data_IF_187369923220
#
_entry.id   IF_187369923220
#
_cell.length_a   1.000
_cell.length_b   1.000
_cell.length_c   1.000
_cell.angle_alpha   90.00
_cell.angle_beta   90.00
_cell.angle_gamma   90.00
#
_symmetry.space_group_name_H-M   'P 1'
#
loop_
_entity.id
_entity.type
_entity.pdbx_description
1 polymer ?
#
# COMPACT_ATOMS: atom_id res chain seq x y z
N UNK A 1 101.66 5.65 -11.16
CA UNK A 1 102.03 6.09 -9.13
C UNK A 1 100.31 7.39 -9.37
N UNK A 2 99.54 6.95 -8.92
CA UNK A 2 98.93 7.88 -8.06
C UNK A 2 97.84 9.37 -8.66
N UNK A 3 96.56 8.85 -8.05
CA UNK A 3 95.56 9.82 -8.31
C UNK A 3 94.33 9.78 -9.33
N UNK A 4 92.98 8.71 -9.18
CA UNK A 4 91.80 9.99 -8.25
C UNK A 4 90.96 11.30 -9.44
N UNK A 5 90.13 10.51 -9.41
CA UNK A 5 88.72 11.46 -9.52
C UNK A 5 87.60 10.98 -10.96
N UNK A 6 86.77 9.93 -10.52
CA UNK A 6 85.41 10.26 -9.64
C UNK A 6 84.51 11.22 -10.78
N UNK A 7 83.45 10.99 -11.44
CA UNK A 7 82.09 11.88 -11.60
C UNK A 7 81.86 11.36 -13.29
N UNK A 8 80.54 11.67 -13.64
CA UNK A 8 79.40 11.03 -13.28
C UNK A 8 78.54 10.38 -14.50
N UNK A 9 77.52 9.83 -13.92
CA UNK A 9 76.33 8.96 -14.74
C UNK A 9 75.58 9.55 -15.59
N UNK A 10 75.10 9.79 -16.72
CA UNK A 10 73.87 10.56 -17.36
C UNK A 10 73.50 9.68 -18.35
N UNK A 11 72.75 8.38 -17.78
CA UNK A 11 71.79 7.68 -19.17
C UNK A 11 70.47 8.14 -18.72
N UNK A 12 69.95 8.93 -19.72
CA UNK A 12 68.73 8.89 -20.23
C UNK A 12 67.63 8.00 -20.52
N UNK A 13 66.75 7.42 -19.11
CA UNK A 13 65.53 6.73 -19.79
C UNK A 13 64.40 7.57 -20.05
N UNK A 14 63.87 7.36 -21.39
CA UNK A 14 62.52 7.41 -21.37
C UNK A 14 61.75 6.61 -20.74
N UNK A 15 60.61 8.03 -20.41
CA UNK A 15 59.90 7.55 -19.49
C UNK A 15 58.40 7.51 -20.44
N UNK A 16 58.16 6.46 -20.61
CA UNK A 16 56.80 5.69 -21.26
C UNK A 16 55.88 6.42 -20.00
N UNK A 17 55.18 7.44 -20.66
CA UNK A 17 53.78 7.67 -19.91
C UNK A 17 52.74 6.92 -19.98
N UNK A 18 52.73 6.02 -18.59
CA UNK A 18 51.54 5.30 -18.63
C UNK A 18 50.24 6.71 -18.37
N UNK A 19 49.45 6.77 -19.12
CA UNK A 19 47.95 7.46 -18.67
C UNK A 19 46.98 6.48 -18.05
N UNK A 20 47.15 6.16 -16.61
CA UNK A 20 46.31 5.61 -15.94
C UNK A 20 44.83 6.47 -15.97
N UNK A 21 43.96 6.00 -16.68
CA UNK A 21 42.59 6.32 -16.43
C UNK A 21 42.09 5.93 -15.22
N UNK A 22 41.75 6.63 -14.20
CA UNK A 22 41.38 6.21 -12.88
C UNK A 22 39.89 7.14 -13.42
N UNK A 23 39.46 5.52 -13.75
CA UNK A 23 37.62 5.49 -13.46
C UNK A 23 37.31 5.67 -12.03
N UNK A 24 37.52 7.12 -11.55
CA UNK A 24 36.47 6.92 -10.12
C UNK A 24 34.84 6.71 -10.79
N UNK A 25 34.76 5.44 -10.53
CA UNK A 25 33.52 4.67 -9.95
C UNK A 25 32.92 6.35 -9.26
N UNK A 26 32.07 7.15 -9.68
CA UNK A 26 30.83 7.73 -8.74
C UNK A 26 30.28 6.82 -8.01
N UNK A 27 30.74 6.77 -7.17
CA UNK A 27 30.30 6.41 -5.80
C UNK A 27 29.40 7.85 -4.98
N UNK A 28 28.54 8.07 -5.94
CA UNK A 28 28.00 9.24 -4.73
C UNK A 28 27.89 8.38 -3.26
N UNK A 29 28.26 8.83 -2.16
CA UNK A 29 28.48 8.54 -1.51
C UNK A 29 27.55 9.63 -0.48
N UNK A 30 25.72 8.91 -1.05
CA UNK A 30 24.70 10.02 -0.60
C UNK A 30 24.21 9.48 0.34
N UNK A 31 24.94 9.26 1.31
CA UNK A 31 24.33 9.29 3.01
C UNK A 31 23.03 9.82 2.89
N UNK A 32 22.23 8.93 3.72
CA UNK A 32 21.15 9.31 4.10
C UNK A 32 21.00 10.32 4.89
N UNK A 33 20.89 11.78 4.74
CA UNK A 33 20.77 12.86 5.44
C UNK A 33 19.81 12.72 6.44
N UNK A 34 19.60 12.76 7.98
CA UNK A 34 18.35 12.88 8.51
C UNK A 34 17.92 13.89 9.09
N UNK A 35 18.59 15.40 8.52
CA UNK A 35 17.99 16.29 8.62
C UNK A 35 17.30 16.88 7.99
N UNK A 36 17.18 16.20 7.18
CA UNK A 36 16.06 16.47 5.41
C UNK A 36 14.59 16.25 5.96
N UNK A 37 13.56 17.11 5.41
CA UNK A 37 12.09 17.04 6.11
C UNK A 37 11.80 15.77 5.50
N UNK A 38 10.94 15.04 6.28
CA UNK A 38 10.05 13.83 5.84
C UNK A 38 9.38 14.12 4.88
N UNK A 39 9.18 14.23 3.56
CA UNK A 39 8.11 13.54 2.57
C UNK A 39 6.82 13.05 2.65
N UNK A 40 5.86 13.41 3.83
CA UNK A 40 5.04 12.52 3.83
C UNK A 40 3.77 12.79 2.31
N UNK A 41 3.78 11.36 2.15
CA UNK A 41 2.85 11.12 1.26
C UNK A 41 1.36 10.08 1.98
N UNK A 42 0.34 11.31 1.63
CA UNK A 42 -0.54 10.66 2.36
C UNK A 42 -2.05 10.13 0.36
N UNK A 43 -2.91 9.30 0.93
CA UNK A 43 -3.96 9.36 0.17
C UNK A 43 -5.14 10.39 0.06
N UNK A 44 -5.96 10.55 -0.93
CA UNK A 44 -6.91 11.14 -1.62
C UNK A 44 -7.76 11.20 -0.41
N UNK A 45 -8.34 12.33 -0.46
CA UNK A 45 -10.09 12.75 0.22
C UNK A 45 -11.09 11.55 -0.66
N UNK A 46 -11.58 10.93 0.18
CA UNK A 46 -12.52 9.20 0.64
C UNK A 46 -11.68 7.73 0.17
N UNK A 47 -10.60 8.11 -0.23
CA UNK A 47 -9.59 6.74 0.01
C UNK A 47 -9.91 6.32 1.16
N UNK A 48 -10.33 5.27 1.55
CA UNK A 48 -10.47 4.10 2.13
C UNK A 48 -9.25 3.96 3.20
N UNK A 49 -8.11 3.78 2.47
CA UNK A 49 -6.70 3.67 2.97
C UNK A 49 -6.68 4.95 4.13
N UNK A 50 -6.51 6.03 3.81
CA UNK A 50 -6.33 7.01 4.44
C UNK A 50 -7.75 7.26 5.32
N UNK A 51 -9.34 7.25 5.27
CA UNK A 51 -10.08 6.70 6.38
C UNK A 51 -9.75 5.95 7.45
N UNK A 52 -9.04 4.67 7.17
CA UNK A 52 -9.19 3.63 8.35
C UNK A 52 -7.35 4.11 8.59
N UNK A 53 -6.56 4.43 8.33
CA UNK A 53 -5.51 4.57 8.77
C UNK A 53 -5.28 6.07 9.40
N UNK A 54 -6.07 7.11 9.37
CA UNK A 54 -6.10 8.08 10.25
C UNK A 54 -7.03 7.63 11.65
N UNK A 55 -7.71 7.49 11.67
CA UNK A 55 -8.92 6.51 12.91
C UNK A 55 -7.84 5.74 13.35
N UNK A 56 -7.39 4.99 12.83
CA UNK A 56 -6.51 3.27 13.75
C UNK A 56 -5.41 3.74 14.30
N UNK A 57 -4.87 5.38 14.07
CA UNK A 57 -3.63 5.86 14.31
C UNK A 57 -3.76 7.48 15.33
N UNK A 58 -5.47 7.52 15.30
CA UNK A 58 -5.56 8.66 16.02
C UNK A 58 -5.30 10.10 15.87
N UNK A 59 -5.04 10.12 14.20
CA UNK A 59 -4.78 11.22 13.54
C UNK A 59 -5.84 12.00 13.09
N UNK A 60 -6.97 11.95 13.45
CA UNK A 60 -8.09 12.97 13.70
C UNK A 60 -8.73 13.17 14.65
N UNK A 61 -9.37 14.51 14.66
CA UNK A 61 -9.04 14.85 16.51
C UNK A 61 -11.37 14.99 16.11
N UNK A 62 -11.76 14.07 16.86
CA UNK A 62 -13.10 14.16 16.96
C UNK A 62 -13.71 15.18 17.79
N UNK A 63 -14.32 15.94 16.89
CA UNK A 63 -15.29 17.44 17.62
C UNK A 63 -16.37 16.47 18.69
N UNK A 64 -17.00 17.58 19.30
CA UNK A 64 -18.05 17.33 20.37
C UNK A 64 -19.44 17.08 19.68
N UNK A 65 -19.53 17.29 18.81
CA UNK A 65 -20.99 17.13 17.91
C UNK A 65 -20.83 15.53 16.89
N UNK A 66 -19.33 14.92 17.45
CA UNK A 66 -19.13 13.74 16.53
C UNK A 66 -18.78 13.55 15.39
N UNK A 67 -18.48 14.90 14.88
CA UNK A 67 -17.73 14.95 13.40
C UNK A 67 -15.95 14.86 13.94
N UNK A 68 -15.30 14.33 12.91
CA UNK A 68 -14.05 13.78 12.94
C UNK A 68 -13.46 14.51 11.71
N UNK A 69 -11.96 15.38 12.34
CA UNK A 69 -11.12 16.12 11.43
C UNK A 69 -9.89 15.26 11.08
N UNK A 70 -9.54 15.44 10.11
CA UNK A 70 -8.23 15.04 9.79
C UNK A 70 -7.45 16.00 10.05
N UNK A 71 -6.14 15.77 10.75
CA UNK A 71 -5.08 16.02 10.90
C UNK A 71 -4.22 15.87 9.70
N UNK A 72 -4.10 15.34 9.04
CA UNK A 72 -2.76 15.20 8.23
C UNK A 72 -2.42 16.35 7.97
N UNK A 73 -1.19 16.72 8.19
CA UNK A 73 -0.42 17.39 7.58
C UNK A 73 -0.69 18.04 6.12
N UNK A 74 -0.80 19.52 6.13
CA UNK A 74 -1.26 20.20 5.00
C UNK A 74 0.08 20.04 3.62
N UNK A 75 1.00 19.54 3.81
CA UNK A 75 1.88 19.63 3.36
C UNK A 75 2.17 18.31 2.92
N UNK A 76 1.62 17.30 2.84
CA UNK A 76 1.16 16.04 2.29
C UNK A 76 1.54 15.91 0.92
N UNK A 77 2.01 15.48 0.20
CA UNK A 77 2.33 15.08 -1.58
C UNK A 77 0.43 13.80 -1.42
N UNK A 78 -0.27 14.51 -2.25
CA UNK A 78 -1.76 13.43 -2.17
C UNK A 78 -1.50 12.17 -3.66
N UNK A 79 -1.58 10.79 -2.98
CA UNK A 79 -1.35 9.95 -4.29
C UNK A 79 -2.54 9.38 -4.20
N UNK A 80 -3.61 9.23 -5.31
CA UNK A 80 -4.90 9.05 -5.76
C UNK A 80 -4.82 7.42 -5.67
N UNK A 81 -3.68 6.92 -5.95
CA UNK A 81 -4.39 5.63 -5.87
C UNK A 81 -2.78 4.34 -5.55
N UNK A 82 -3.02 3.66 -5.31
CA UNK A 82 -1.94 2.95 -4.71
C UNK A 82 -0.29 2.82 -5.15
N UNK A 83 -0.65 2.44 -6.68
CA UNK A 83 0.28 2.60 -7.60
C UNK A 83 1.49 4.19 -7.40
N UNK A 84 0.44 4.93 -7.38
CA UNK A 84 0.82 6.40 -7.54
C UNK A 84 1.87 6.56 -6.21
N UNK A 85 1.21 5.83 -4.88
CA UNK A 85 1.77 6.11 -3.94
C UNK A 85 3.14 5.47 -3.97
N UNK A 86 3.37 3.78 -4.17
CA UNK A 86 4.75 3.36 -3.80
C UNK A 86 5.55 4.05 -5.21
N UNK A 87 5.04 4.84 -6.56
CA UNK A 87 5.68 5.45 -7.28
C UNK A 87 6.56 6.14 -6.59
N UNK A 88 5.83 7.45 -5.78
CA UNK A 88 6.31 8.22 -5.43
C UNK A 88 7.19 7.79 -3.93
N UNK A 89 6.82 7.20 -2.85
CA UNK A 89 8.36 6.22 -2.04
C UNK A 89 9.50 5.86 -2.58
N UNK A 90 9.12 5.25 -3.68
CA UNK A 90 10.25 4.25 -4.25
C UNK A 90 11.10 5.38 -5.35
N UNK A 91 10.76 6.86 -5.59
CA UNK A 91 11.43 7.54 -6.38
C UNK A 91 12.10 8.62 -5.11
N UNK A 92 11.99 8.43 -3.83
CA UNK A 92 11.95 9.54 -2.97
C UNK A 92 12.74 9.07 -1.91
N UNK A 93 14.04 9.32 -1.29
CA UNK A 93 14.73 8.59 -0.45
C UNK A 93 14.01 8.94 1.55
N UNK A 94 13.57 10.20 1.30
CA UNK A 94 13.03 11.05 2.39
C UNK A 94 11.10 10.76 2.53
N UNK A 95 10.71 10.22 1.61
CA UNK A 95 9.34 9.93 1.72
C UNK A 95 8.70 8.67 2.24
N UNK A 96 7.92 9.30 2.78
CA UNK A 96 6.88 7.79 4.08
C UNK A 96 5.71 7.86 3.79
N UNK A 97 4.90 6.92 3.61
CA UNK A 97 3.36 6.64 2.92
C UNK A 97 3.18 5.09 3.59
N UNK A 98 1.74 4.91 3.62
CA UNK A 98 1.16 3.83 3.57
C UNK A 98 0.19 3.00 2.40
N UNK A 99 0.56 1.72 2.39
CA UNK A 99 -0.10 1.27 1.67
C UNK A 99 -1.33 -0.22 2.39
N UNK A 100 -1.66 -0.96 1.48
CA UNK A 100 -2.69 -2.34 1.66
C UNK A 100 -1.54 -3.52 1.59
N UNK A 101 -0.96 -4.38 2.95
CA UNK A 101 -0.35 -4.84 3.11
C UNK A 101 0.37 -5.86 1.64
N UNK A 102 -1.43 -6.45 1.02
CA UNK A 102 -1.20 -7.24 0.17
C UNK A 102 -0.84 -6.34 -1.17
N UNK A 103 -0.58 -5.17 -1.35
CA UNK A 103 0.45 -4.45 -2.61
C UNK A 103 1.85 -4.34 -2.53
N UNK A 104 2.04 -4.90 -1.32
CA UNK A 104 3.98 -4.44 -0.72
C UNK A 104 4.79 -5.48 -2.57
N UNK A 105 5.46 -4.62 -2.87
CA UNK A 105 6.98 -5.36 -3.31
C UNK A 105 7.91 -4.97 -3.31
N UNK A 106 8.95 -5.42 -4.13
CA UNK A 106 10.58 -5.23 -3.58
C UNK A 106 10.95 -3.64 -4.31
N UNK A 107 9.97 -2.50 -4.84
CA UNK A 107 10.21 -1.69 -4.96
C UNK A 107 10.66 -0.62 -3.67
N UNK A 108 10.17 -0.79 -2.33
CA UNK A 108 9.44 0.02 -1.60
C UNK A 108 9.60 -1.21 -0.18
N UNK A 109 9.89 -0.80 0.88
CA UNK A 109 10.02 -1.73 2.07
C UNK A 109 9.07 -0.91 3.58
N UNK A 110 8.60 -1.94 3.77
CA UNK A 110 7.66 -2.22 5.16
C UNK A 110 8.38 -1.74 6.49
N UNK A 111 7.74 -0.82 7.13
CA UNK A 111 8.27 -0.62 8.10
C UNK A 111 7.43 -1.30 9.33
N UNK A 112 8.37 -2.17 9.86
CA UNK A 112 7.97 -2.65 11.55
C UNK A 112 7.39 -1.48 12.40
N UNK A 113 5.96 -1.88 13.00
CA UNK A 113 5.35 -0.53 13.62
C UNK A 113 5.37 -1.18 15.52
N UNK A 114 5.75 -0.42 16.28
CA UNK A 114 5.92 -1.06 17.47
C UNK A 114 6.76 -2.74 17.67
N UNK A 115 8.14 -2.79 16.98
CA UNK A 115 8.82 -3.56 16.63
C UNK A 115 7.97 -4.53 15.88
N UNK A 116 6.88 -4.41 15.93
CA UNK A 116 6.15 -5.86 14.87
C UNK A 116 6.39 -5.64 13.67
N UNK A 117 6.65 -6.80 12.56
CA UNK A 117 6.23 -6.85 11.19
C UNK A 117 5.27 -6.89 10.68
N UNK A 118 4.69 -6.25 10.15
CA UNK A 118 3.30 -6.53 8.95
C UNK A 118 3.56 -7.65 7.88
N UNK A 119 3.03 -8.61 8.56
CA UNK A 119 2.62 -10.13 8.28
C UNK A 119 1.00 -10.38 8.20
N UNK A 120 1.03 -11.30 7.09
CA UNK A 120 -0.47 -12.20 7.39
C UNK A 120 -0.29 -12.84 8.63
N UNK A 121 0.58 -13.29 9.10
CA UNK A 121 0.67 -14.04 10.42
C UNK A 121 0.60 -13.41 11.83
N UNK A 122 1.45 -12.00 11.49
CA UNK A 122 0.92 -11.02 12.70
C UNK A 122 -0.03 -10.21 12.74
N UNK A 123 -1.05 -10.51 11.35
CA UNK A 123 -2.23 -10.04 11.93
C UNK A 123 -3.24 -10.81 12.11
N UNK A 124 -3.07 -12.63 11.64
CA UNK A 124 -4.02 -13.27 12.46
C UNK A 124 -3.95 -13.46 13.66
N UNK A 125 -2.30 -12.87 14.59
CA UNK A 125 -2.25 -13.62 15.72
C UNK A 125 -2.70 -12.41 16.40
N UNK A 126 -2.90 -11.76 15.88
CA UNK A 126 -3.39 -9.77 16.73
C UNK A 126 -2.19 -9.37 16.75
N UNK A 127 -1.13 -9.79 17.32
CA UNK A 127 0.33 -8.79 17.46
C UNK A 127 0.78 -7.44 15.84
N UNK A 128 0.19 -6.73 15.18
CA UNK A 128 -0.29 -6.07 14.38
C UNK A 128 -1.74 -5.99 13.78
N UNK A 129 -1.67 -4.86 14.49
CA UNK A 129 -3.08 -3.70 14.88
C UNK A 129 -3.44 -2.76 14.14
N UNK A 130 -2.37 -2.25 12.85
CA UNK A 130 -3.46 -1.74 11.85
C UNK A 130 -3.82 -2.15 10.74
N UNK A 131 -5.18 -2.46 11.60
CA UNK A 131 -5.50 -3.56 10.24
C UNK A 131 -7.60 -2.77 9.82
N UNK A 132 -8.32 -3.25 9.16
CA UNK A 132 -9.03 -3.02 8.87
C UNK A 132 -10.08 -4.17 7.57
N UNK A 133 -11.12 -3.83 7.39
CA UNK A 133 -11.75 -4.93 6.34
C UNK A 133 -11.57 -4.41 4.96
N UNK A 134 -11.80 -5.38 4.46
CA UNK A 134 -12.42 -5.13 2.88
C UNK A 134 -13.86 -5.45 2.66
N UNK A 135 -14.84 -4.28 2.27
CA UNK A 135 -16.29 -4.64 2.01
C UNK A 135 -16.47 -4.91 1.07
N UNK A 136 -17.46 -5.27 0.27
CA UNK A 136 -18.12 -5.11 -0.46
C UNK A 136 -19.26 -4.57 -0.33
N UNK A 137 -20.43 -4.15 -1.42
CA UNK A 137 -21.75 -3.18 -0.94
C UNK A 137 -22.50 -3.38 -2.17
N UNK A 138 -23.76 -4.01 -2.24
CA UNK A 138 -24.96 -4.07 -3.27
C UNK A 138 -25.82 -3.39 -2.66
N UNK A 139 -26.58 -2.51 -3.89
CA UNK A 139 -28.27 -2.25 -3.75
C UNK A 139 -28.75 -3.07 -3.39
N UNK A 140 -29.29 -2.71 -1.89
CA UNK A 140 -30.83 -4.13 -1.88
C UNK A 140 -29.84 -5.99 -1.71
N UNK A 141 -30.31 -6.56 -1.91
CA UNK A 141 -30.20 -8.02 -1.81
C UNK A 141 -29.76 -8.49 -3.47
N UNK A 142 -28.52 -8.96 -3.54
CA UNK A 142 -27.76 -8.99 -4.85
C UNK A 142 -28.83 -10.66 -5.10
N UNK A 143 -28.63 -10.64 -6.59
CA UNK A 143 -29.04 -11.48 -7.55
C UNK A 143 -28.38 -11.98 -8.92
N UNK A 144 -28.66 -13.00 -9.66
CA UNK A 144 -28.42 -13.45 -10.72
C UNK A 144 -26.75 -13.68 -11.10
N UNK A 145 -26.12 -13.02 -11.50
CA UNK A 145 -24.34 -12.84 -11.86
C UNK A 145 -23.89 -12.11 -10.71
N UNK A 146 -24.68 -11.01 -10.13
CA UNK A 146 -24.06 -10.23 -8.80
C UNK A 146 -23.93 -11.40 -7.70
N UNK A 147 -24.93 -11.54 -7.36
CA UNK A 147 -24.78 -12.58 -6.67
C UNK A 147 -23.55 -14.36 -6.36
N UNK A 148 -23.61 -14.56 -7.31
CA UNK A 148 -23.22 -15.48 -8.05
C UNK A 148 -21.47 -15.26 -7.60
N UNK A 149 -21.14 -14.40 -8.08
CA UNK A 149 -19.94 -13.40 -8.00
C UNK A 149 -19.59 -13.72 -6.71
N UNK A 150 -20.39 -13.12 -5.89
CA UNK A 150 -20.18 -12.40 -4.28
C UNK A 150 -19.98 -14.21 -3.64
N UNK A 151 -20.77 -14.95 -4.17
CA UNK A 151 -20.99 -16.27 -3.45
C UNK A 151 -19.65 -17.08 -3.80
N UNK A 152 -18.94 -16.75 -4.82
CA UNK A 152 -17.71 -17.21 -5.54
C UNK A 152 -16.39 -16.83 -4.46
N UNK A 153 -16.15 -15.39 -4.42
CA UNK A 153 -15.72 -14.71 -3.56
C UNK A 153 -15.28 -15.06 -1.89
N UNK A 154 -17.04 -15.90 -1.32
CA UNK A 154 -17.11 -16.27 -0.23
C UNK A 154 -17.00 -17.37 0.27
N UNK A 155 -16.59 -17.95 -1.34
CA UNK A 155 -16.85 -19.94 -1.07
C UNK A 155 -14.96 -20.00 -0.43
N UNK A 156 -14.92 -20.92 -0.37
CA UNK A 156 -13.55 -21.76 -0.46
C UNK A 156 -12.50 -21.85 -0.82
N UNK A 157 -12.89 -21.48 -2.46
CA UNK A 157 -11.92 -21.53 -3.58
C UNK A 157 -11.54 -19.99 -3.92
N UNK A 158 -12.52 -18.68 -3.18
CA UNK A 158 -12.64 -17.67 -3.09
C UNK A 158 -11.31 -17.28 -2.47
N UNK A 159 -12.11 -17.66 -1.13
CA UNK A 159 -11.26 -17.53 0.26
C UNK A 159 -9.85 -18.10 0.89
N UNK A 160 -9.35 -19.20 -0.46
CA UNK A 160 -8.36 -19.85 -0.43
C UNK A 160 -7.25 -18.51 -1.51
N UNK A 161 -7.93 -18.05 -2.81
CA UNK A 161 -7.19 -16.72 -3.34
C UNK A 161 -6.94 -15.58 -2.54
N UNK A 162 -7.90 -15.08 -1.36
CA UNK A 162 -7.70 -13.77 -0.80
C UNK A 162 -6.63 -14.08 0.60
N UNK A 163 -6.58 -15.61 1.13
CA UNK A 163 -5.53 -15.84 1.74
C UNK A 163 -3.91 -16.16 1.42
N UNK A 164 -3.84 -15.58 0.07
CA UNK A 164 -2.43 -15.84 -0.20
C UNK A 164 -1.84 -14.05 -0.17
N UNK A 165 -2.98 -13.65 0.04
CA UNK A 165 -2.13 -11.95 0.05
C UNK A 165 -3.15 -11.27 1.28
N UNK A 166 -4.02 -11.89 1.86
CA UNK A 166 -4.84 -10.97 3.13
C UNK A 166 -4.97 -12.10 4.31
N UNK A 167 -5.78 -11.85 4.97
CA UNK A 167 -6.20 -12.42 5.95
C UNK A 167 -8.15 -13.12 5.58
N UNK A 168 -8.30 -14.37 5.12
CA UNK A 168 -9.47 -14.51 4.93
C UNK A 168 -10.52 -14.60 6.28
N UNK A 169 -11.72 -14.39 6.22
CA UNK A 169 -12.87 -14.73 6.73
C UNK A 169 -13.99 -15.70 7.31
N UNK A 170 -13.28 -16.50 6.25
CA UNK A 170 -14.14 -18.21 6.43
C UNK A 170 -13.24 -19.05 6.17
N UNK A 171 -12.66 -19.46 7.33
CA UNK A 171 -12.13 -21.06 7.48
C UNK A 171 -12.32 -21.98 7.38
N UNK A 172 -14.09 -22.12 7.13
CA UNK A 172 -15.15 -23.39 7.00
C UNK A 172 -15.73 -23.25 5.49
N UNK A 173 -15.14 -22.39 5.19
CA UNK A 173 -16.42 -21.95 3.70
C UNK A 173 -16.65 -23.21 2.97
N UNK A 174 -17.77 -23.56 2.20
CA UNK A 174 -18.69 -24.21 1.22
C UNK A 174 -17.50 -24.17 -0.21
N UNK A 175 -16.92 -25.53 -0.77
CA UNK A 175 -16.48 -24.98 -2.22
C UNK A 175 -17.58 -24.32 -3.11
N UNK A 176 -17.39 -23.87 -3.99
CA UNK A 176 -18.11 -22.98 -5.12
C UNK A 176 -18.68 -24.09 -5.95
N UNK A 177 -19.39 -23.65 -6.40
CA UNK A 177 -20.64 -24.51 -7.30
C UNK A 177 -20.84 -23.65 -8.68
N UNK A 178 -20.01 -23.51 -9.54
CA UNK A 178 -20.33 -22.84 -11.03
C UNK A 178 -21.61 -23.33 -11.81
N UNK A 179 -22.57 -22.40 -11.81
CA UNK A 179 -23.97 -22.42 -11.87
C UNK A 179 -24.08 -21.71 -13.61
N UNK A 180 -22.49 -21.13 -14.15
CA UNK A 180 -22.70 -20.71 -15.67
C UNK A 180 -23.57 -19.30 -16.12
N UNK A 181 -23.77 -18.40 -15.09
CA UNK A 181 -24.37 -17.56 -15.12
C UNK A 181 -24.18 -16.45 -16.34
N UNK A 182 -25.31 -16.11 -16.77
CA UNK A 182 -24.53 -15.05 -18.00
C UNK A 182 -24.91 -13.56 -17.44
N UNK A 183 -24.18 -12.66 -18.02
CA UNK A 183 -25.05 -11.01 -17.94
C UNK A 183 -23.45 -10.29 -17.26
N UNK A 184 -23.84 -9.11 -17.78
CA UNK A 184 -22.12 -7.98 -17.26
C UNK A 184 -22.47 -7.58 -15.73
N UNK A 185 -21.55 -7.48 -14.59
CA UNK A 185 -21.52 -7.08 -14.05
C UNK A 185 -20.63 -6.00 -13.87
N UNK A 186 -20.65 -4.51 -13.35
CA UNK A 186 -19.39 -3.49 -12.62
C UNK A 186 -19.57 -3.48 -11.93
N UNK A 187 -17.76 -3.73 -11.17
CA UNK A 187 -17.34 -3.64 -9.56
C UNK A 187 -16.17 -2.46 -9.41
N UNK A 188 -16.69 -1.76 -8.77
CA UNK A 188 -16.15 -0.38 -8.52
C UNK A 188 -15.48 0.15 -7.06
N UNK A 189 -14.65 1.10 -7.07
CA UNK A 189 -14.15 1.46 -5.79
C UNK A 189 -12.64 1.18 -5.52
N UNK A 190 -12.34 0.74 -4.49
CA UNK A 190 -11.67 0.58 -3.77
C UNK A 190 -9.55 0.27 -4.49
N UNK A 191 -8.83 1.56 -4.99
CA UNK A 191 -7.61 0.72 -5.44
C UNK A 191 -6.74 -0.08 -4.46
N UNK A 192 -7.24 -0.32 -3.55
CA UNK A 192 -6.19 -1.55 -2.28
C UNK A 192 -7.16 -2.63 -2.32
N UNK A 193 -8.25 -2.77 -2.86
CA UNK A 193 -9.23 -4.43 -3.15
C UNK A 193 -8.75 -4.63 -4.58
N UNK A 194 -8.98 -3.62 -5.22
CA UNK A 194 -8.66 -3.92 -7.15
C UNK A 194 -7.89 -5.51 -7.58
N UNK A 195 -6.70 -5.04 -6.66
CA UNK A 195 -5.29 -6.25 -7.47
C UNK A 195 -6.12 -7.44 -7.12
N UNK A 196 -6.78 -7.32 -5.58
CA UNK A 196 -7.42 -9.39 -5.56
C UNK A 196 -8.28 -9.19 -6.15
N UNK A 197 -9.38 -8.45 -6.23
CA UNK A 197 -10.68 -8.66 -6.81
C UNK A 197 -10.39 -9.25 -8.58
N UNK A 198 -9.51 -8.62 -8.86
CA UNK A 198 -8.74 -9.07 -10.23
C UNK A 198 -8.63 -10.28 -10.62
N UNK A 199 -8.08 -11.20 -9.71
CA UNK A 199 -7.32 -12.28 -9.31
C UNK A 199 -8.47 -13.45 -8.72
N UNK A 200 -9.64 -12.46 -7.64
CA UNK A 200 -11.28 -13.46 -8.20
C UNK A 200 -11.72 -13.54 -8.89
N UNK A 201 -11.94 -12.44 -10.20
CA UNK A 201 -12.76 -12.76 -11.59
C UNK A 201 -11.96 -13.76 -12.30
N UNK A 202 -10.57 -13.15 -12.06
CA UNK A 202 -9.85 -14.01 -13.21
C UNK A 202 -10.00 -15.79 -13.25
N UNK A 203 -10.13 -16.12 -11.74
CA UNK A 203 -10.25 -17.64 -11.21
C UNK A 203 -11.80 -18.11 -11.39
N UNK A 204 -12.58 -16.88 -11.24
CA UNK A 204 -14.06 -17.04 -11.52
C UNK A 204 -14.82 -17.14 -12.93
N UNK A 205 -14.01 -16.20 -14.14
CA UNK A 205 -14.34 -16.67 -15.15
C UNK A 205 -13.77 -17.72 -15.98
N UNK A 206 -12.66 -18.63 -14.92
CA UNK A 206 -12.44 -19.82 -15.78
C UNK A 206 -13.50 -20.54 -15.44
N UNK A 207 -14.30 -20.76 -14.74
CA UNK A 207 -15.40 -21.53 -14.38
C UNK A 207 -16.73 -21.27 -14.75
N UNK A 208 -17.46 -19.89 -14.95
CA UNK A 208 -18.44 -19.16 -15.50
C UNK A 208 -18.24 -17.98 -16.79
N UNK A 209 -18.01 -18.88 -17.98
CA UNK A 209 -17.10 -18.14 -19.11
C UNK A 209 -18.29 -17.40 -20.33
N UNK A 210 -19.64 -17.27 -19.53
CA UNK A 210 -20.59 -16.87 -20.14
C UNK A 210 -21.17 -15.39 -19.31
N UNK A 211 -20.23 -15.23 -18.40
CA UNK A 211 -20.16 -14.37 -17.29
C UNK A 211 -19.18 -12.63 -18.03
N UNK A 212 -19.43 -11.42 -17.96
CA UNK A 212 -18.51 -10.62 -17.71
C UNK A 212 -18.55 -9.68 -16.68
N UNK A 213 -17.21 -9.49 -16.57
CA UNK A 213 -17.24 -8.75 -14.94
C UNK A 213 -15.92 -7.23 -15.25
N UNK A 214 -16.77 -6.30 -14.62
CA UNK A 214 -15.56 -5.34 -15.61
C UNK A 214 -15.21 -4.17 -13.89
N UNK A 215 -13.79 -4.17 -13.51
CA UNK A 215 -13.65 -3.71 -12.50
C UNK A 215 -12.69 -2.61 -12.65
N UNK A 216 -13.61 -1.47 -11.92
CA UNK A 216 -12.92 0.39 -12.04
C UNK A 216 -12.32 0.47 -11.51
N UNK A 217 -11.38 0.70 -10.85
CA UNK A 217 -10.53 1.65 -9.93
C UNK A 217 -10.75 3.00 -9.58
N UNK A 218 -11.18 3.13 -8.54
CA UNK A 218 -11.54 4.87 -7.58
C UNK A 218 -11.33 4.62 -6.16
N UNK A 219 -12.04 5.24 -5.67
CA UNK A 219 -11.54 5.43 -4.20
C UNK A 219 -12.41 4.64 -3.44
N UNK A 220 -12.93 4.41 -2.32
CA UNK A 220 -13.61 3.42 -1.60
C UNK A 220 -15.09 4.35 -1.60
N UNK A 221 -15.52 5.63 -1.62
CA UNK A 221 -16.24 6.60 -1.64
C UNK A 221 -16.92 6.79 -2.70
N UNK A 222 -16.32 6.94 -3.88
CA UNK A 222 -16.59 6.81 -5.25
C UNK A 222 -17.56 5.70 -5.72
N UNK A 223 -16.81 4.28 -5.03
CA UNK A 223 -17.35 3.01 -5.36
C UNK A 223 -18.47 2.81 -4.26
N UNK A 224 -18.84 3.39 -3.27
CA UNK A 224 -19.99 3.48 -2.33
C UNK A 224 -20.76 3.90 -3.09
N UNK A 225 -20.59 5.51 -3.21
CA UNK A 225 -21.70 6.23 -3.97
C UNK A 225 -22.28 5.87 -5.58
N UNK A 226 -21.12 5.04 -5.52
CA UNK A 226 -21.62 4.72 -7.31
C UNK A 226 -22.60 3.57 -7.53
N UNK A 227 -22.67 2.45 -6.14
CA UNK A 227 -23.57 1.85 -6.04
C UNK A 227 -25.40 2.54 -5.69
N UNK A 228 -25.05 3.19 -4.85
CA UNK A 228 -26.17 4.14 -4.32
C UNK A 228 -26.62 4.90 -5.46
N UNK A 229 -26.20 5.57 -6.63
CA UNK A 229 -26.70 5.71 -7.48
C UNK A 229 -26.59 5.37 -8.88
N UNK A 230 -26.64 3.77 -8.67
CA UNK A 230 -26.84 2.48 -9.55
C UNK A 230 -26.06 2.69 -10.79
N UNK A 231 -24.39 3.06 -10.78
CA UNK A 231 -23.45 3.02 -12.15
C UNK A 231 -22.74 1.94 -11.72
N UNK A 232 -22.66 1.30 -11.05
CA UNK A 232 -21.99 0.45 -10.83
C UNK A 232 -22.98 -0.42 -9.23
N UNK A 233 -22.91 -2.21 -10.36
CA UNK A 233 -23.19 -3.16 -9.32
C UNK A 233 -22.91 -3.27 -7.61
N UNK A 234 -21.43 -3.53 -8.10
CA UNK A 234 -20.44 -3.85 -6.94
C UNK A 234 -19.67 -2.85 -6.25
N UNK A 235 -19.76 -1.92 -5.21
CA UNK A 235 -18.93 -1.42 -4.70
C UNK A 235 -17.95 -1.66 -3.35
N UNK A 236 -16.66 -1.61 -3.71
CA UNK A 236 -15.54 -1.47 -3.00
C UNK A 236 -14.74 -0.69 -1.72
N UNK A 237 -14.93 -1.00 -0.52
CA UNK A 237 -14.27 -0.38 0.50
C UNK A 237 -12.96 -0.92 1.57
N UNK A 238 -12.19 -0.10 1.42
CA UNK A 238 -11.14 -0.95 1.97
C UNK A 238 -11.26 -0.32 3.87
N UNK A 239 -12.46 -0.23 3.83
CA UNK A 239 -12.64 0.64 5.27
C UNK A 239 -13.85 0.12 5.61
N UNK A 240 -14.62 0.75 7.24
CA UNK A 240 -16.03 0.13 7.43
C UNK A 240 -16.68 1.05 6.14
N UNK A 241 -17.98 0.74 6.29
CA UNK A 241 -18.70 1.38 5.70
C UNK A 241 -19.37 3.15 6.76
N UNK A 242 -19.36 4.13 5.88
CA UNK A 242 -19.84 5.32 7.37
C UNK A 242 -21.24 5.28 7.15
N UNK A 243 -22.06 5.67 8.23
CA UNK A 243 -23.38 5.69 8.64
C UNK A 243 -24.30 6.01 7.35
N UNK A 244 -23.34 7.03 6.36
CA UNK A 244 -24.56 7.62 5.16
C UNK A 244 -24.74 6.51 4.18
N UNK A 245 -23.32 5.50 4.33
CA UNK A 245 -23.80 4.38 3.44
C UNK A 245 -24.20 3.55 3.73
N UNK A 246 -24.33 3.27 5.10
CA UNK A 246 -24.43 2.10 5.86
C UNK A 246 -26.60 2.04 5.67
N UNK A 247 -26.98 3.81 5.45
CA UNK A 247 -28.62 3.54 5.38
C UNK A 247 -29.02 3.24 4.39
N UNK A 248 -28.36 2.98 2.74
CA UNK A 248 -28.74 2.41 1.76
C UNK A 248 -28.07 0.90 1.06
N UNK A 249 -26.70 0.56 2.04
CA UNK A 249 -25.88 -0.65 1.49
C UNK A 249 -25.87 -1.38 2.61
N UNK A 250 -25.68 -3.18 2.16
CA UNK A 250 -25.66 -4.06 3.23
C UNK A 250 -24.05 -4.01 2.81
N UNK A 251 -22.70 -3.91 3.75
CA UNK A 251 -21.43 -4.05 3.52
C UNK A 251 -21.44 -5.65 3.66
N UNK A 252 -20.94 -6.39 2.98
CA UNK A 252 -20.33 -7.90 3.08
C UNK A 252 -18.76 -7.73 3.17
N UNK A 253 -18.21 -8.22 4.55
CA UNK A 253 -16.77 -8.66 4.34
C UNK A 253 -16.59 -9.24 3.48
N UNK A 254 -15.21 -9.15 2.98
CA UNK A 254 -14.30 -10.03 1.86
C UNK A 254 -12.94 -10.63 2.66
N UNK A 255 -12.71 -9.90 3.21
CA UNK A 255 -11.07 -10.17 3.68
C UNK A 255 -10.82 -8.75 4.95
N UNK A 256 -9.78 -9.44 5.45
CA UNK A 256 -9.19 -8.45 6.49
C UNK A 256 -8.01 -8.23 5.66
N UNK A 257 -7.18 -6.62 5.70
CA UNK A 257 -5.68 -6.36 5.32
C UNK A 257 -5.45 -5.49 5.96
N UNK A 258 -3.96 -5.73 6.34
CA UNK A 258 -3.25 -4.66 7.39
C UNK A 258 -2.64 -3.58 6.57
N UNK A 259 -2.66 -2.47 7.11
CA UNK A 259 -2.31 -1.04 6.44
C UNK A 259 -0.51 -0.85 6.55
N UNK A 260 0.23 -1.36 6.24
CA UNK A 260 1.76 -0.95 5.91
C UNK A 260 2.61 0.23 5.80
N UNK A 261 3.15 1.07 7.21
CA UNK A 261 3.83 1.84 7.09
C UNK A 261 4.89 1.62 5.56
N UNK A 262 5.05 2.30 5.05
CA UNK A 262 6.45 2.16 3.65
C UNK A 262 6.99 3.18 3.41
N UNK A 263 8.83 3.13 3.39
CA UNK A 263 9.47 3.84 2.88
C UNK A 263 10.25 3.44 1.73
N UNK A 264 11.15 4.51 0.89
CA UNK A 264 12.14 3.72 0.42
C UNK A 264 13.06 2.73 0.68
N UNK A 265 13.59 1.88 -0.20
CA UNK A 265 14.49 1.33 0.12
C UNK A 265 15.71 1.67 1.31
N UNK A 266 16.12 2.58 0.36
CA UNK A 266 17.63 3.41 1.04
C UNK A 266 17.66 4.29 2.31
N UNK A 267 16.11 4.07 2.57
CA UNK A 267 16.16 5.14 4.10
C UNK A 267 16.34 4.03 5.36
N UNK A 268 17.70 4.30 6.08
CA UNK A 268 17.65 3.54 6.97
C UNK A 268 16.73 3.44 8.34
N UNK A 269 15.67 3.93 8.51
CA UNK A 269 14.38 3.17 9.44
C UNK A 269 14.03 2.24 9.38
N UNK A 270 14.41 1.46 10.51
CA UNK A 270 14.03 -0.17 10.24
C UNK A 270 12.96 -0.55 11.94
N UNK A 271 12.09 0.73 12.48
CA UNK A 271 10.93 0.31 12.89
C UNK A 271 10.40 2.16 13.53
N UNK A 272 9.36 2.45 13.42
CA UNK A 272 8.78 3.60 14.21
C UNK A 272 7.59 3.21 15.34
N UNK A 273 7.29 3.68 16.15
CA UNK A 273 6.02 3.53 17.70
C UNK A 273 5.33 4.16 16.43
N UNK A 274 3.72 3.56 16.99
CA UNK A 274 2.63 4.05 16.77
C UNK A 274 2.36 6.03 16.96
N UNK A 275 2.95 6.27 17.42
CA UNK A 275 2.70 7.80 18.38
C UNK A 275 3.99 8.77 17.44
N UNK A 276 4.90 7.87 16.88
CA UNK A 276 5.74 8.25 15.63
C UNK A 276 5.15 8.60 14.49
N UNK A 277 4.56 7.96 14.13
CA UNK A 277 3.78 7.83 12.95
C UNK A 277 2.31 8.73 13.00
N UNK A 278 1.92 9.13 14.06
CA UNK A 278 0.87 10.07 14.13
C UNK A 278 1.75 11.26 14.07
N UNK A 279 2.79 11.49 14.87
CA UNK A 279 3.19 13.18 14.79
C UNK A 279 4.41 13.67 13.64
N UNK A 280 4.74 12.22 12.81
CA UNK A 280 4.82 12.26 11.47
C UNK A 280 3.97 12.74 10.19
N UNK A 281 2.51 12.26 10.36
CA UNK A 281 1.53 12.44 9.51
C UNK A 281 0.49 14.00 9.86
N UNK A 282 0.70 14.36 11.11
CA UNK A 282 0.40 15.38 11.57
C UNK A 282 1.20 16.93 11.42
N UNK A 283 2.61 16.56 11.49
CA UNK A 283 3.72 17.24 10.93
C UNK A 283 4.10 17.85 12.35
N UNK A 284 4.33 17.23 13.48
CA UNK A 284 4.76 17.57 14.57
C UNK A 284 6.08 16.99 14.61
N UNK A 285 6.15 16.25 13.92
CA UNK A 285 7.87 15.50 13.68
C UNK A 285 7.94 16.10 12.13
N UNK A 286 8.69 16.41 11.86
CA UNK A 286 8.77 17.20 10.37
C UNK A 286 10.57 16.49 9.82
N UNK A 287 11.43 16.19 10.52
CA UNK A 287 12.85 15.71 9.86
C UNK A 287 13.00 13.86 10.35
N UNK A 288 13.54 12.96 9.61
CA UNK A 288 14.03 11.82 9.92
C UNK A 288 14.85 12.02 11.59
N UNK A 289 16.06 13.03 11.64
CA UNK A 289 16.60 13.06 13.27
C UNK A 289 16.00 13.09 13.88
N UNK A 290 14.52 13.50 14.15
CA UNK A 290 13.83 13.19 15.49
C UNK A 290 12.92 11.91 16.04
N UNK A 291 13.39 10.92 15.18
CA UNK A 291 12.59 9.61 15.26
C UNK A 291 14.16 8.24 15.57
N UNK A 292 14.88 8.85 14.86
CA UNK A 292 16.30 8.10 14.70
C UNK A 292 16.54 7.75 16.30
#
# INVERSE_FOLDING_TARGET
MKRIRIMISSLLFLSLLIVTTSCSSKTSNDQFDASRIINVISREDGSGTRGAFIDLLGIEFKKNNGATKDMTTKEAIIAKQTDVMMINIAGDKYAIGYISLGSLNNTIKAVPINGVIPSAENIKNGNYLITRPFNIATQGEPDGLEKDFIDFILSADGQKIISQSYINIADNAIPYQANKPSGKIVVAGSSSIAPIMEKLKEVYLQQNPNAAIEIQQSDSSAGMNGVIEGTCDIGMASRELKNSELSELTPIRIALDGIVIIVNNDNPIITLTTEQVRSIFTGEIETWSEVQ
#
